data_IF_487430305128
#
_entry.id   IF_487430305128
#
_cell.length_a   1.000
_cell.length_b   1.000
_cell.length_c   1.000
_cell.angle_alpha   90.00
_cell.angle_beta   90.00
_cell.angle_gamma   90.00
#
_symmetry.space_group_name_H-M   'P 1'
#
loop_
_entity.id
_entity.type
_entity.pdbx_description
1 polymer ?
#
# COMPACT_ATOMS: atom_id res chain seq x y z
N UNK A 1 1.22 8.46 -26.11
CA UNK A 1 2.96 8.76 -25.05
C UNK A 1 3.29 8.74 -23.86
N UNK A 2 3.74 8.30 -23.23
CA UNK A 2 3.91 7.47 -21.77
C UNK A 2 4.23 9.00 -21.55
N UNK A 3 3.82 9.64 -20.27
CA UNK A 3 4.29 10.55 -19.57
C UNK A 3 5.33 10.20 -18.16
N UNK A 4 6.70 9.79 -18.64
CA UNK A 4 7.66 9.54 -17.52
C UNK A 4 7.50 10.40 -17.02
N UNK A 5 7.25 10.22 -15.39
CA UNK A 5 8.01 10.61 -14.17
C UNK A 5 9.68 10.58 -14.28
N UNK A 6 10.17 11.79 -14.27
CA UNK A 6 12.12 12.25 -14.92
C UNK A 6 12.17 11.54 -13.93
N UNK A 7 11.89 10.98 -12.85
CA UNK A 7 12.19 10.37 -11.45
C UNK A 7 12.83 8.53 -11.62
N UNK A 8 12.26 8.72 -13.05
CA UNK A 8 12.50 6.91 -13.62
C UNK A 8 11.85 6.32 -12.50
N UNK A 9 11.09 6.63 -11.69
CA UNK A 9 9.58 5.16 -11.22
C UNK A 9 8.83 4.77 -11.98
N UNK A 10 8.49 3.48 -11.68
CA UNK A 10 7.44 2.99 -12.66
C UNK A 10 5.85 3.27 -11.40
N UNK A 11 5.38 3.61 -12.27
CA UNK A 11 3.88 3.84 -11.59
C UNK A 11 2.73 3.03 -12.06
N UNK A 12 2.53 2.13 -10.65
CA UNK A 12 0.98 0.87 -11.07
C UNK A 12 0.30 1.59 -11.87
N UNK A 13 -0.70 0.28 -12.60
CA UNK A 13 -1.57 0.67 -13.34
C UNK A 13 -2.80 1.02 -12.84
N UNK A 14 -3.71 2.07 -12.97
CA UNK A 14 -4.78 2.23 -11.97
C UNK A 14 -5.60 0.98 -11.78
N UNK A 15 -6.11 0.02 -13.22
CA UNK A 15 -6.89 -1.21 -13.06
C UNK A 15 -6.30 -1.49 -11.69
N UNK A 16 -4.91 -2.26 -11.30
CA UNK A 16 -4.10 -2.74 -10.38
C UNK A 16 -4.36 -2.48 -9.32
N UNK A 17 -4.42 -1.01 -9.23
CA UNK A 17 -4.65 -0.28 -7.84
C UNK A 17 -5.97 -0.52 -7.32
N UNK A 18 -7.10 -0.42 -8.17
CA UNK A 18 -8.41 -0.52 -7.61
C UNK A 18 -8.49 -1.66 -7.22
N UNK A 19 -7.81 -2.99 -7.73
CA UNK A 19 -7.46 -4.10 -7.28
C UNK A 19 -7.48 -4.16 -5.76
N UNK A 20 -6.61 -3.68 -5.69
CA UNK A 20 -5.74 -3.42 -4.13
C UNK A 20 -6.35 -3.03 -3.30
N UNK A 21 -6.96 -1.70 -3.78
CA UNK A 21 -8.17 -0.84 -3.08
C UNK A 21 -9.12 -1.73 -2.62
N UNK A 22 -9.72 -2.59 -3.23
CA UNK A 22 -11.23 -3.68 -2.92
C UNK A 22 -10.28 -4.83 -2.12
N UNK A 23 -9.05 -4.77 -1.94
CA UNK A 23 -8.90 -6.34 -1.13
C UNK A 23 -8.44 -6.05 0.12
N UNK A 24 -8.15 -4.30 0.26
CA UNK A 24 -7.99 -3.74 1.63
C UNK A 24 -9.18 -3.29 2.42
N UNK A 25 -10.36 -2.66 1.20
CA UNK A 25 -11.58 -2.89 1.59
C UNK A 25 -11.93 -3.80 2.20
N UNK A 26 -12.02 -4.87 2.04
CA UNK A 26 -12.60 -6.10 1.79
C UNK A 26 -12.25 -6.82 3.58
N UNK A 27 -10.68 -6.78 3.54
CA UNK A 27 -10.07 -6.98 4.69
C UNK A 27 -10.76 -6.25 6.01
N UNK A 28 -10.79 -5.23 5.89
CA UNK A 28 -11.38 -4.21 6.55
C UNK A 28 -12.55 -3.96 6.90
N UNK A 29 -13.24 -4.45 5.80
CA UNK A 29 -14.94 -5.44 6.19
C UNK A 29 -14.83 -6.58 6.89
N UNK A 30 -14.18 -7.84 6.73
CA UNK A 30 -14.13 -8.59 7.71
C UNK A 30 -13.26 -8.69 8.55
N UNK A 31 -12.85 -7.60 9.78
CA UNK A 31 -12.84 -7.18 10.70
C UNK A 31 -13.57 -7.04 11.38
N UNK A 32 -14.63 -6.47 10.66
CA UNK A 32 -15.72 -5.66 11.75
C UNK A 32 -15.59 -3.83 11.89
N UNK A 33 -14.65 -3.53 10.70
CA UNK A 33 -14.20 -1.82 11.27
C UNK A 33 -15.47 -1.15 10.14
N UNK A 34 -16.30 -1.37 9.54
CA UNK A 34 -16.92 -0.83 8.95
C UNK A 34 -18.51 0.12 8.93
N UNK A 35 -18.10 0.19 10.90
CA UNK A 35 -19.80 0.64 11.03
C UNK A 35 -20.73 2.03 10.49
N UNK A 36 -19.52 2.64 10.27
CA UNK A 36 -19.79 4.20 9.65
C UNK A 36 -19.58 4.35 8.25
N UNK A 37 -19.02 3.20 7.42
CA UNK A 37 -18.60 2.95 6.16
C UNK A 37 -17.81 4.50 5.74
N UNK A 38 -17.28 5.21 6.26
CA UNK A 38 -16.50 6.27 6.35
C UNK A 38 -14.90 5.82 6.11
N UNK A 39 -14.44 5.03 6.88
CA UNK A 39 -12.91 4.53 6.60
C UNK A 39 -12.82 4.16 5.19
N UNK A 40 -13.78 2.73 4.83
CA UNK A 40 -14.31 1.99 3.88
C UNK A 40 -14.15 3.11 2.14
N UNK A 41 -14.78 3.85 2.41
CA UNK A 41 -15.43 5.01 1.75
C UNK A 41 -13.47 5.67 1.27
N UNK A 42 -13.02 6.14 2.06
CA UNK A 42 -11.85 6.60 2.57
C UNK A 42 -10.45 6.36 1.73
N UNK A 43 -10.69 4.77 1.59
CA UNK A 43 -9.58 3.90 0.65
C UNK A 43 -9.16 4.09 0.02
N UNK A 44 -8.01 5.15 -0.43
CA UNK A 44 -7.13 4.84 -1.57
C UNK A 44 -5.34 4.19 -1.95
N UNK A 45 -5.40 3.71 -3.02
CA UNK A 45 -3.92 2.98 -3.11
C UNK A 45 -3.52 3.70 -4.07
N UNK A 46 -2.15 4.00 -3.91
CA UNK A 46 -1.33 3.99 -5.08
C UNK A 46 -0.23 3.55 -4.24
N UNK A 47 0.75 3.39 -6.29
CA UNK A 47 2.09 2.24 -5.47
C UNK A 47 2.96 2.20 -6.77
N UNK A 48 4.23 2.10 -6.37
CA UNK A 48 5.19 2.84 -7.83
C UNK A 48 6.48 1.52 -7.25
N UNK A 49 6.81 1.42 -8.29
CA UNK A 49 8.20 0.85 -8.15
C UNK A 49 9.54 2.01 -8.78
N UNK A 50 10.35 2.22 -7.09
CA UNK A 50 11.39 2.92 -7.28
C UNK A 50 12.45 2.15 -6.96
N UNK A 51 13.70 2.90 -7.57
CA UNK A 51 15.01 2.15 -8.59
C UNK A 51 14.96 0.76 -8.65
N UNK A 52 15.64 -0.41 -8.11
CA UNK A 52 15.03 -1.42 -9.04
C UNK A 52 14.45 -2.45 -8.49
N UNK A 53 13.87 -2.58 -7.51
CA UNK A 53 12.69 -3.24 -6.90
C UNK A 53 11.86 -3.32 -5.99
N UNK A 54 12.30 -1.53 -5.58
CA UNK A 54 11.68 -0.89 -4.47
C UNK A 54 10.30 -0.95 -4.55
N UNK A 55 9.08 -1.66 -3.91
CA UNK A 55 7.77 -1.75 -4.13
C UNK A 55 7.18 -0.54 -3.02
N UNK A 56 6.68 0.42 -3.38
CA UNK A 56 6.40 1.52 -2.39
C UNK A 56 4.43 1.55 -2.62
N UNK A 57 3.88 1.48 -1.66
CA UNK A 57 2.56 1.10 -1.59
C UNK A 57 1.63 2.68 -0.34
N UNK A 58 1.17 3.51 -1.01
CA UNK A 58 0.73 4.50 -0.02
C UNK A 58 -0.53 3.97 -0.02
N UNK A 59 -0.63 3.83 1.16
CA UNK A 59 -2.22 3.99 1.98
C UNK A 59 -2.36 4.83 2.19
N UNK A 60 -3.75 5.84 1.69
CA UNK A 60 -4.46 6.46 1.74
C UNK A 60 -5.98 6.62 2.73
N UNK A 61 -5.96 6.64 3.77
CA UNK A 61 -7.61 6.05 4.48
C UNK A 61 -7.80 7.29 5.64
N UNK A 62 -8.73 7.27 6.18
CA UNK A 62 -8.84 8.26 7.52
C UNK A 62 -7.66 7.89 8.08
N UNK A 63 -7.48 8.94 9.06
CA UNK A 63 -6.75 8.99 10.33
C UNK A 63 -6.71 8.10 10.51
N UNK A 64 -7.42 7.72 11.24
CA UNK A 64 -7.50 6.37 12.68
C UNK A 64 -7.11 4.91 12.03
N UNK A 65 -7.08 5.09 11.07
CA UNK A 65 -6.75 3.73 10.35
C UNK A 65 -5.05 2.94 10.75
N UNK A 66 -4.43 4.16 11.00
CA UNK A 66 -3.24 3.72 11.90
C UNK A 66 -2.99 2.86 13.30
N UNK A 67 -4.21 3.71 14.06
CA UNK A 67 -4.58 3.01 15.27
C UNK A 67 -5.01 1.79 15.01
N UNK A 68 -5.99 1.71 14.02
CA UNK A 68 -6.44 0.17 13.97
C UNK A 68 -5.81 -0.97 13.92
N UNK A 69 -4.50 -0.55 12.86
CA UNK A 69 -3.64 -1.26 12.21
C UNK A 69 -3.07 -1.65 13.05
N UNK A 70 -2.25 -0.67 13.77
CA UNK A 70 -1.32 -1.14 14.95
C UNK A 70 -1.28 -1.29 16.80
N UNK A 71 -2.67 -0.88 16.89
CA UNK A 71 -3.27 -0.79 17.75
C UNK A 71 -2.85 0.59 18.86
N UNK A 72 -3.86 0.58 19.64
CA UNK A 72 -3.31 2.39 20.39
C UNK A 72 -3.53 2.20 21.69
N UNK A 73 -3.11 2.59 22.76
CA UNK A 73 -3.25 3.02 24.25
C UNK A 73 -4.29 4.21 23.98
N UNK A 74 -5.53 4.22 24.71
CA UNK A 74 -6.16 5.71 24.93
C UNK A 74 -5.67 6.34 26.20
N UNK A 75 -6.13 7.69 26.43
CA UNK A 75 -5.60 8.33 27.08
C UNK A 75 -6.78 8.06 28.60
N UNK A 76 -7.72 7.27 28.20
CA UNK A 76 -8.72 7.08 29.71
C UNK A 76 -8.31 5.49 29.80
N UNK A 77 -7.05 5.23 29.54
CA UNK A 77 -7.22 3.94 30.02
C UNK A 77 -7.59 2.04 29.25
N UNK A 78 -7.93 2.78 27.80
CA UNK A 78 -8.48 1.99 27.11
C UNK A 78 -7.40 1.91 26.28
N UNK A 79 -7.87 0.21 25.68
CA UNK A 79 -7.13 -0.08 24.38
C UNK A 79 -7.79 -0.67 22.97
N UNK A 80 -7.17 -0.05 22.06
CA UNK A 80 -7.55 -0.61 20.43
C UNK A 80 -6.40 -1.30 20.44
N UNK A 81 -7.13 -2.97 20.29
CA UNK A 81 -5.75 -3.92 19.63
C UNK A 81 -5.45 -3.75 18.53
N UNK A 82 -4.46 -4.45 18.17
CA UNK A 82 -3.97 -4.02 16.64
C UNK A 82 -4.73 -4.84 15.92
N UNK A 83 -5.57 -4.62 14.82
CA UNK A 83 -5.87 -5.52 13.41
C UNK A 83 -5.11 -6.07 12.84
N UNK A 84 -4.02 -5.78 12.42
CA UNK A 84 -3.19 -6.59 11.24
C UNK A 84 -3.42 -6.33 10.52
N UNK A 85 -3.86 -5.13 9.65
CA UNK A 85 -4.98 -4.63 8.31
C UNK A 85 -3.76 -4.81 7.40
N UNK A 86 -2.53 -4.37 7.64
CA UNK A 86 -1.57 -4.29 6.57
C UNK A 86 -0.98 -5.43 5.91
N UNK A 87 -0.74 -6.75 7.09
CA UNK A 87 -0.26 -7.90 6.91
C UNK A 87 -1.61 -8.79 6.52
N UNK A 88 -2.67 -8.73 6.95
CA UNK A 88 -3.47 -9.25 5.87
C UNK A 88 -4.05 -9.08 4.63
N UNK A 89 -3.72 -7.50 4.45
CA UNK A 89 -3.31 -7.08 2.70
C UNK A 89 -2.15 -7.71 2.14
N UNK A 90 -0.93 -7.76 2.69
CA UNK A 90 0.42 -7.83 2.16
C UNK A 90 -0.01 -9.43 1.64
N UNK A 91 -0.52 -10.26 2.52
CA UNK A 91 -0.41 -11.64 2.51
C UNK A 91 -1.75 -11.88 1.04
N UNK A 92 -3.06 -11.01 1.38
CA UNK A 92 -3.65 -11.49 0.09
C UNK A 92 -3.35 -10.80 -1.36
N UNK A 93 -2.45 -10.25 -1.10
CA UNK A 93 -2.11 -9.13 -2.37
C UNK A 93 -1.32 -10.71 -3.02
N UNK A 94 -0.31 -11.17 -2.02
CA UNK A 94 0.75 -12.76 -2.43
C UNK A 94 -0.64 -13.84 -3.26
N UNK A 95 -1.16 -13.68 -2.25
CA UNK A 95 -2.55 -14.90 -2.90
C UNK A 95 -3.10 -14.80 -4.01
N UNK A 96 -3.31 -13.48 -4.44
CA UNK A 96 -4.23 -13.34 -5.32
C UNK A 96 -3.23 -13.20 -6.96
N UNK A 97 -2.12 -12.74 -6.73
CA UNK A 97 -0.99 -12.76 -7.59
C UNK A 97 -1.06 -11.53 -7.62
N UNK A 98 -1.00 -10.53 -7.21
CA UNK A 98 -1.32 -8.82 -7.14
C UNK A 98 0.07 -8.31 -7.43
N UNK A 99 1.07 -9.13 -6.67
CA UNK A 99 2.19 -8.77 -6.56
C UNK A 99 3.14 -9.00 -7.61
N UNK A 100 2.79 -10.47 -7.95
CA UNK A 100 3.48 -10.84 -9.69
C UNK A 100 2.71 -9.94 -10.53
N UNK A 101 1.46 -9.82 -10.56
CA UNK A 101 1.03 -8.18 -11.78
C UNK A 101 1.95 -7.06 -11.31
N UNK A 102 2.11 -6.93 -10.58
CA UNK A 102 2.94 -5.47 -10.42
C UNK A 102 4.39 -5.85 -11.05
N UNK A 103 4.97 -6.64 -10.82
CA UNK A 103 6.53 -6.67 -11.16
C UNK A 103 6.19 -7.44 -12.84
N UNK A 104 5.43 -8.25 -13.11
CA UNK A 104 5.46 -7.96 -14.65
C UNK A 104 5.16 -6.72 -15.41
N UNK A 105 4.38 -6.12 -14.94
CA UNK A 105 3.98 -4.64 -15.29
C UNK A 105 5.23 -3.61 -15.42
N UNK A 106 5.97 -3.77 -14.45
CA UNK A 106 7.13 -3.21 -14.31
C UNK A 106 8.65 -3.46 -14.90
N UNK A 107 8.88 -4.99 -15.26
CA UNK A 107 9.54 -5.92 -16.13
C UNK A 107 9.14 -5.40 -17.56
N UNK A 108 8.20 -5.34 -18.29
CA UNK A 108 7.49 -4.83 -19.08
C UNK A 108 7.77 -3.37 -19.27
N UNK A 109 7.96 -2.55 -18.62
CA UNK A 109 8.09 -0.73 -18.65
C UNK A 109 9.44 -0.87 -18.83
N UNK A 110 10.09 -1.69 -17.36
CA UNK A 110 11.77 -1.33 -17.33
C UNK A 110 12.42 -1.95 -19.09
N UNK A 111 12.32 -2.76 -19.47
CA UNK A 111 12.76 -3.61 -20.94
C UNK A 111 12.62 -2.77 -21.70
N UNK A 112 11.20 -1.81 -22.05
CA UNK A 112 10.83 -1.09 -22.65
C UNK A 112 11.69 0.36 -22.43
N UNK A 113 12.14 1.02 -21.28
CA UNK A 113 12.24 2.45 -21.26
C UNK A 113 13.82 2.54 -21.06
N UNK A 114 14.43 1.06 -20.83
CA UNK A 114 16.04 0.81 -20.02
C UNK A 114 16.80 -0.89 -20.69
N UNK A 115 16.63 -0.72 -21.46
CA UNK A 115 16.67 -2.07 -22.34
C UNK A 115 17.92 -2.75 -22.04
N UNK A 116 19.28 -2.12 -21.61
CA UNK A 116 20.19 -2.55 -20.49
C UNK A 116 20.34 -3.34 -19.87
N UNK A 117 19.05 -2.95 -19.02
CA UNK A 117 18.68 -3.81 -17.63
C UNK A 117 18.46 -4.73 -17.54
N UNK A 118 18.78 -5.84 -16.59
CA UNK A 118 17.91 -7.08 -16.61
C UNK A 118 17.16 -7.32 -15.49
N UNK A 119 16.00 -6.57 -15.70
CA UNK A 119 15.43 -6.47 -14.85
C UNK A 119 14.68 -7.59 -14.13
N UNK A 120 14.58 -8.89 -14.66
CA UNK A 120 13.89 -10.32 -14.15
C UNK A 120 15.62 -10.52 -12.54
N UNK A 121 16.87 -10.36 -12.71
CA UNK A 121 17.53 -10.43 -11.75
C UNK A 121 17.17 -9.81 -10.53
N UNK A 122 17.29 -8.26 -11.12
CA UNK A 122 17.23 -7.26 -9.82
C UNK A 122 15.85 -7.63 -9.16
N UNK A 123 14.47 -8.20 -9.92
CA UNK A 123 13.41 -7.93 -8.93
C UNK A 123 13.42 -9.43 -8.05
N UNK A 124 14.54 -10.28 -8.68
CA UNK A 124 14.54 -11.73 -7.71
C UNK A 124 15.44 -11.50 -6.62
N UNK A 125 16.43 -10.46 -6.92
CA UNK A 125 17.73 -9.82 -5.86
C UNK A 125 17.43 -8.93 -4.50
N UNK A 126 15.91 -8.43 -4.78
CA UNK A 126 16.04 -7.08 -3.69
C UNK A 126 14.55 -6.55 -3.71
N UNK A 127 13.93 -7.75 -3.49
CA UNK A 127 12.44 -7.20 -3.23
C UNK A 127 12.17 -7.02 -1.99
N UNK A 128 11.76 -5.73 -1.95
CA UNK A 128 11.56 -4.73 -0.66
C UNK A 128 10.00 -3.92 -0.63
N UNK A 129 8.99 -4.10 0.00
CA UNK A 129 7.49 -3.97 0.29
C UNK A 129 7.91 -2.68 0.91
N UNK A 130 7.34 -1.50 0.81
CA UNK A 130 7.33 -0.33 1.94
C UNK A 130 5.95 0.01 2.14
N UNK A 131 5.20 0.38 2.99
CA UNK A 131 3.98 0.77 3.60
C UNK A 131 3.97 2.33 3.71
N UNK A 132 3.60 3.58 2.98
CA UNK A 132 3.36 4.60 3.40
C UNK A 132 2.01 4.78 4.16
N UNK A 133 1.46 5.29 5.06
CA UNK A 133 0.62 6.10 5.19
C UNK A 133 0.27 7.21 5.09
N UNK A 134 -1.03 7.52 4.48
CA UNK A 134 -1.31 9.11 4.01
C UNK A 134 -2.41 9.44 4.59
N UNK A 135 -2.81 10.62 5.77
CA UNK A 135 -3.91 10.17 6.36
C UNK A 135 -4.88 11.14 5.78
N UNK A 136 -6.13 10.63 5.69
CA UNK A 136 -7.28 12.01 5.34
C UNK A 136 -8.04 11.93 6.59
N UNK A 137 -8.05 13.09 6.64
CA UNK A 137 -8.94 14.41 7.36
C UNK A 137 -7.79 14.52 8.99
N UNK A 138 -6.63 14.29 9.08
CA UNK A 138 -6.60 14.06 10.24
C UNK A 138 -6.84 15.46 11.50
N UNK A 139 -6.79 14.99 12.55
CA UNK A 139 -7.54 16.34 13.41
C UNK A 139 -6.41 17.68 13.08
N UNK A 140 -5.97 18.70 13.69
CA UNK A 140 -5.37 19.66 13.93
C UNK A 140 -3.67 18.98 15.07
N UNK A 141 -2.84 19.13 14.59
CA UNK A 141 -1.62 18.75 15.43
C UNK A 141 -1.46 17.18 14.85
N UNK A 142 -1.93 16.31 14.16
CA UNK A 142 -2.10 14.98 14.06
C UNK A 142 -0.66 15.03 13.25
N UNK A 143 0.12 13.77 13.84
CA UNK A 143 1.45 13.49 13.01
C UNK A 143 1.50 11.55 13.10
N UNK A 144 2.19 11.29 11.51
CA UNK A 144 2.15 10.50 11.56
C UNK A 144 3.51 9.29 12.84
N UNK A 145 3.67 9.54 13.62
CA UNK A 145 4.01 9.22 14.64
C UNK A 145 4.86 7.79 14.64
N UNK A 146 3.99 6.76 13.94
CA UNK A 146 4.67 5.56 13.84
C UNK A 146 4.36 4.75 12.49
N UNK A 147 5.56 3.96 12.30
CA UNK A 147 4.99 3.37 10.60
C UNK A 147 4.56 2.33 10.89
N UNK A 148 3.23 1.91 9.42
CA UNK A 148 2.52 0.58 9.69
C UNK A 148 3.08 -0.54 9.76
N UNK A 149 2.80 -1.23 10.77
CA UNK A 149 2.83 -2.20 11.34
C UNK A 149 2.98 -3.33 10.17
N UNK A 150 3.69 -4.54 9.97
CA UNK A 150 3.37 -5.19 8.48
C UNK A 150 3.84 -6.89 9.50
#
# INVERSE_FOLDING_TARGET
>A
MARYKKDGNFYVKYPTRRKMAAILKRIIMSKGLFQEGTLIESVRINARVTGFAKLEIDIIAMYYFIFLNNGADLWNGGVIPPYDIVRAFQEEMVNQGITTEIYSQYTEWITQNYPMVEAIEVLEKDQKIVYNFIPVDPPAGFTVGSPLDV
#
